data_IF_706390350490
#
_entry.id   IF_706390350490
#
_cell.length_a   1.000
_cell.length_b   1.000
_cell.length_c   1.000
_cell.angle_alpha   90.00
_cell.angle_beta   90.00
_cell.angle_gamma   90.00
#
_symmetry.space_group_name_H-M   'P 1'
#
loop_
_entity.id
_entity.type
_entity.pdbx_description
1 polymer ?
#
# COMPACT_ATOMS: atom_id res chain seq x y z
N UNK A 1 22.25 24.64 6.56
CA UNK A 1 21.59 23.64 6.44
C UNK A 1 20.70 23.47 5.59
N UNK A 2 20.44 23.47 4.59
CA UNK A 2 20.14 23.31 3.32
C UNK A 2 21.63 22.95 2.21
N UNK A 3 22.16 23.53 2.12
CA UNK A 3 23.26 22.53 1.47
C UNK A 3 23.48 21.36 1.84
N UNK A 4 23.46 21.18 3.07
CA UNK A 4 23.83 19.43 3.94
C UNK A 4 22.36 18.76 3.22
N UNK A 5 21.33 19.14 2.95
CA UNK A 5 19.96 18.15 3.35
C UNK A 5 20.52 18.26 1.42
N UNK A 6 20.52 19.20 0.69
CA UNK A 6 20.69 18.68 -0.61
C UNK A 6 21.82 17.68 -1.14
N UNK A 7 23.01 17.88 -0.39
CA UNK A 7 23.85 16.87 -0.59
C UNK A 7 23.84 15.46 -0.22
N UNK A 8 22.78 15.43 0.94
CA UNK A 8 22.10 14.24 1.59
C UNK A 8 21.40 13.13 0.68
N UNK A 9 20.94 13.94 -0.32
CA UNK A 9 20.05 13.67 -1.10
C UNK A 9 20.71 12.94 -2.43
N UNK A 10 22.30 13.92 -2.76
CA UNK A 10 22.27 13.35 -3.85
C UNK A 10 23.35 12.01 -3.75
N UNK A 11 23.77 12.25 -2.57
CA UNK A 11 25.00 10.55 -1.77
C UNK A 11 23.75 9.64 -2.06
N UNK A 12 22.90 9.52 -1.69
CA UNK A 12 21.74 8.58 -1.60
C UNK A 12 21.48 8.36 -2.98
N UNK A 13 21.39 9.06 -3.83
CA UNK A 13 20.95 8.80 -5.16
C UNK A 13 21.41 7.82 -5.82
N UNK A 14 23.05 8.23 -5.56
CA UNK A 14 23.95 7.43 -6.22
C UNK A 14 24.05 6.01 -5.30
N UNK A 15 23.52 5.79 -4.28
CA UNK A 15 23.72 4.54 -3.57
C UNK A 15 22.67 3.74 -4.20
N UNK A 16 21.51 4.47 -4.52
CA UNK A 16 20.28 3.71 -5.20
C UNK A 16 20.55 2.94 -6.34
N UNK A 17 21.35 4.21 -7.38
CA UNK A 17 21.49 3.57 -8.80
C UNK A 17 22.81 1.65 -8.54
N UNK A 18 23.36 1.82 -7.51
CA UNK A 18 24.25 0.77 -7.69
C UNK A 18 23.34 -0.82 -7.28
N UNK A 19 22.21 -0.55 -6.51
CA UNK A 19 21.59 -1.49 -5.60
C UNK A 19 20.63 -2.25 -7.16
N UNK A 20 20.52 -1.47 -8.00
CA UNK A 20 19.72 -1.73 -9.15
C UNK A 20 19.99 -3.23 -9.98
N UNK A 21 20.91 -4.08 -9.11
CA UNK A 21 21.57 -5.06 -10.70
C UNK A 21 21.05 -6.66 -10.44
N UNK A 22 20.11 -6.75 -9.65
CA UNK A 22 19.37 -7.93 -9.16
C UNK A 22 17.74 -7.29 -9.06
N UNK A 23 17.00 -6.98 -10.16
CA UNK A 23 15.98 -6.42 -9.61
C UNK A 23 15.00 -7.93 -10.40
N UNK A 24 13.93 -8.61 -9.82
CA UNK A 24 12.68 -8.98 -10.49
C UNK A 24 12.60 -8.54 -11.88
N UNK A 25 12.42 -9.00 -13.21
CA UNK A 25 12.08 -8.77 -14.22
C UNK A 25 10.77 -7.86 -14.44
N UNK A 26 10.45 -6.66 -14.81
CA UNK A 26 9.40 -5.77 -15.27
C UNK A 26 8.48 -6.17 -15.98
N UNK A 27 7.19 -6.00 -15.61
CA UNK A 27 5.94 -6.72 -16.56
C UNK A 27 5.66 -5.52 -16.95
N UNK A 28 5.96 -5.84 -18.88
CA UNK A 28 5.74 -5.27 -19.12
C UNK A 28 4.34 -4.57 -20.08
N UNK A 29 3.51 -5.98 -20.22
CA UNK A 29 2.46 -6.09 -20.71
C UNK A 29 1.39 -7.02 -19.81
N UNK A 30 0.22 -7.06 -19.75
CA UNK A 30 -0.48 -7.98 -19.09
C UNK A 30 -0.72 -9.24 -19.23
N UNK A 31 -0.31 -9.54 -20.31
CA UNK A 31 -0.26 -10.59 -21.39
C UNK A 31 0.57 -11.63 -20.60
N UNK A 32 1.72 -10.49 -20.47
CA UNK A 32 3.09 -11.20 -19.61
C UNK A 32 3.20 -11.66 -18.46
N UNK A 33 1.71 -11.42 -17.82
CA UNK A 33 1.70 -12.14 -16.16
C UNK A 33 1.42 -13.53 -16.33
N UNK A 34 2.43 -14.17 -15.69
CA UNK A 34 1.97 -15.64 -15.00
C UNK A 34 1.09 -15.84 -14.12
N UNK A 35 0.02 -15.58 -14.57
CA UNK A 35 -1.34 -15.93 -13.96
C UNK A 35 -2.68 -16.68 -14.27
N UNK A 36 -3.74 -16.92 -13.49
CA UNK A 36 -4.71 -17.36 -13.76
C UNK A 36 -6.03 -16.74 -15.08
N UNK A 37 -5.98 -17.33 -15.52
CA UNK A 37 -6.74 -16.51 -16.59
C UNK A 37 -8.02 -15.72 -16.70
N UNK A 38 -8.76 -16.01 -15.47
CA UNK A 38 -9.79 -15.29 -14.85
C UNK A 38 -9.08 -14.20 -14.26
N UNK A 39 -8.10 -14.10 -13.35
CA UNK A 39 -7.84 -12.80 -13.01
C UNK A 39 -7.29 -12.46 -14.26
N UNK A 40 -6.62 -12.10 -15.04
CA UNK A 40 -6.54 -11.40 -16.42
C UNK A 40 -7.33 -11.26 -16.97
N UNK A 41 -8.42 -11.87 -17.19
CA UNK A 41 -9.72 -11.18 -17.27
C UNK A 41 -10.16 -10.10 -16.59
N UNK A 42 -9.84 -10.39 -15.16
CA UNK A 42 -10.19 -9.43 -14.43
C UNK A 42 -9.71 -8.14 -14.33
N UNK A 43 -8.91 -8.11 -14.84
CA UNK A 43 -7.54 -7.01 -14.84
C UNK A 43 -8.06 -5.98 -16.12
N UNK A 44 -8.39 -6.67 -17.47
CA UNK A 44 -8.83 -5.89 -18.22
C UNK A 44 -10.21 -5.56 -17.71
N UNK A 45 -11.26 -6.37 -17.59
CA UNK A 45 -12.68 -5.60 -17.36
C UNK A 45 -12.58 -4.92 -16.13
N UNK A 46 -12.05 -4.50 -15.12
CA UNK A 46 -11.62 -3.29 -14.70
C UNK A 46 -11.03 -1.85 -15.18
N UNK A 47 -10.36 -2.44 -16.62
CA UNK A 47 -10.25 -0.77 -17.70
C UNK A 47 -8.63 -1.24 -17.13
N UNK A 48 -7.87 -1.58 -16.44
CA UNK A 48 -6.36 -1.67 -16.86
C UNK A 48 -5.99 -1.89 -18.20
N UNK A 49 -5.01 -0.82 -18.62
CA UNK A 49 -5.33 -1.03 -20.26
C UNK A 49 -3.45 -1.31 -20.38
N UNK A 50 -2.70 -0.79 -19.48
CA UNK A 50 -1.32 -0.86 -18.95
C UNK A 50 -0.92 -0.99 -17.46
N UNK A 51 0.00 -2.02 -17.51
CA UNK A 51 0.37 -1.86 -16.40
C UNK A 51 1.39 -0.40 -15.59
N UNK A 52 1.29 0.43 -14.70
CA UNK A 52 2.07 1.42 -14.39
C UNK A 52 3.22 1.08 -13.65
N UNK A 53 3.91 2.20 -13.40
CA UNK A 53 5.44 1.91 -12.98
C UNK A 53 5.22 1.12 -11.95
N UNK A 54 4.75 0.99 -10.82
CA UNK A 54 5.11 0.76 -9.99
C UNK A 54 4.16 -1.08 -9.59
N UNK A 55 3.01 -0.98 -10.57
CA UNK A 55 2.75 -2.43 -10.46
C UNK A 55 3.63 -3.29 -11.98
N UNK A 56 4.13 -2.63 -12.83
CA UNK A 56 5.77 -3.29 -13.41
C UNK A 56 6.48 -3.79 -12.52
N UNK A 57 7.07 -3.42 -11.73
CA UNK A 57 8.22 -3.88 -10.34
C UNK A 57 7.36 -4.90 -9.33
N UNK A 58 6.12 -4.20 -8.90
CA UNK A 58 5.73 -4.97 -7.23
C UNK A 58 4.91 -5.92 -7.62
N UNK A 59 4.35 -6.27 -9.17
CA UNK A 59 3.46 -7.46 -9.30
C UNK A 59 4.37 -8.79 -9.43
N UNK A 60 5.61 -8.72 -10.16
CA UNK A 60 6.26 -9.71 -10.42
C UNK A 60 7.10 -10.04 -8.98
N UNK A 61 7.56 -9.08 -8.41
CA UNK A 61 8.35 -9.44 -7.36
C UNK A 61 7.07 -10.64 -6.22
N UNK A 62 6.02 -9.70 -5.89
CA UNK A 62 4.99 -10.37 -5.08
C UNK A 62 4.75 -12.06 -5.63
N UNK A 63 4.04 -12.30 -7.14
CA UNK A 63 4.04 -13.90 -7.22
C UNK A 63 5.46 -13.90 -7.09
N UNK A 64 6.89 -13.71 -7.06
CA UNK A 64 7.65 -14.61 -6.67
C UNK A 64 7.90 -14.66 -5.12
N UNK A 65 6.82 -14.45 -4.57
CA UNK A 65 6.90 -14.64 -2.84
C UNK A 65 8.39 -13.84 -2.43
N UNK A 66 8.60 -12.77 -2.63
CA UNK A 66 9.65 -11.83 -2.28
C UNK A 66 8.79 -11.04 -1.33
N UNK A 67 9.21 -10.34 -0.39
CA UNK A 67 9.22 -9.19 0.47
C UNK A 67 9.49 -8.16 -0.26
N UNK A 68 8.70 -7.36 -0.20
CA UNK A 68 8.89 -6.12 -0.80
C UNK A 68 8.87 -4.38 0.11
N UNK A 69 9.29 -3.61 -0.20
CA UNK A 69 8.87 -2.02 0.44
C UNK A 69 9.26 -1.20 -0.68
N UNK A 70 7.63 -1.16 -1.44
CA UNK A 70 7.50 -0.40 -2.14
C UNK A 70 7.30 1.29 -1.40
N UNK A 71 8.06 2.32 -1.92
CA UNK A 71 8.14 3.60 -2.12
C UNK A 71 7.16 4.12 -3.10
N UNK A 72 6.05 4.77 -3.20
CA UNK A 72 5.19 5.40 -3.97
C UNK A 72 4.11 6.34 -3.57
N UNK A 73 3.82 7.11 -4.04
CA UNK A 73 3.15 8.05 -3.36
C UNK A 73 1.15 7.76 -4.16
N UNK A 74 0.47 8.48 -3.51
CA UNK A 74 -1.17 7.95 -3.31
C UNK A 74 -1.37 8.53 -5.08
N UNK A 75 -1.96 7.81 -5.87
CA UNK A 75 -2.11 8.15 -7.10
C UNK A 75 -1.68 7.06 -8.12
N UNK A 76 -0.50 6.35 -7.60
CA UNK A 76 0.61 5.73 -9.08
C UNK A 76 0.51 4.39 -9.53
N UNK A 77 -0.97 3.87 -8.75
CA UNK A 77 -1.40 2.29 -9.07
C UNK A 77 -1.28 1.86 -8.10
N UNK A 78 -0.67 1.99 -6.55
CA UNK A 78 -0.31 0.79 -5.78
C UNK A 78 -1.67 0.08 -5.42
N UNK A 79 -2.66 0.15 -5.13
CA UNK A 79 -3.23 -0.11 -4.83
C UNK A 79 -3.76 -1.50 -6.16
N UNK A 80 -3.82 -1.45 -7.17
CA UNK A 80 -3.92 -2.34 -7.94
C UNK A 80 -2.55 -3.44 -8.26
N UNK A 81 -1.47 -2.55 -8.11
CA UNK A 81 -0.07 -4.05 -8.00
C UNK A 81 -0.32 -4.43 -6.49
N UNK A 82 -0.51 -4.23 -5.22
CA UNK A 82 -0.89 -5.25 -4.63
C UNK A 82 -2.18 -6.17 -4.74
N UNK A 83 -3.27 -5.69 -4.90
CA UNK A 83 -4.29 -6.22 -5.44
C UNK A 83 -4.12 -7.69 -6.58
N UNK A 84 -3.28 -7.61 -7.46
CA UNK A 84 -3.28 -8.26 -8.26
C UNK A 84 -2.33 -9.09 -7.88
N UNK A 85 -1.11 -8.61 -7.36
CA UNK A 85 -0.04 -9.82 -6.34
C UNK A 85 -0.95 -10.31 -5.42
N UNK A 86 -1.99 -10.08 -4.61
CA UNK A 86 -2.28 -10.88 -3.86
C UNK A 86 -3.11 -12.11 -4.46
N UNK A 87 -3.87 -11.04 -5.53
CA UNK A 87 -5.16 -12.30 -6.43
C UNK A 87 -4.28 -13.32 -6.96
N UNK A 88 -3.23 -13.00 -7.41
CA UNK A 88 -2.39 -14.03 -7.99
C UNK A 88 -1.69 -15.21 -7.02
N UNK A 89 -1.60 -15.14 -6.08
CA UNK A 89 -1.46 -16.32 -5.01
C UNK A 89 -2.95 -16.97 -4.24
N UNK A 90 -3.76 -16.89 -4.51
CA UNK A 90 -5.12 -17.30 -3.91
C UNK A 90 -5.09 -18.58 -4.96
N UNK A 91 -5.61 -19.64 -3.97
CA UNK A 91 -6.05 -20.68 -3.95
C UNK A 91 -7.35 -21.07 -4.17
N UNK A 92 -8.25 -20.39 -4.67
CA UNK A 92 -9.86 -21.05 -4.36
C UNK A 92 -10.42 -22.30 -4.13
N UNK A 93 -9.29 -23.35 -4.29
CA UNK A 93 -10.08 -24.62 -4.23
C UNK A 93 -9.85 -24.48 -2.42
N UNK A 94 -8.49 -23.77 -1.88
CA UNK A 94 -8.70 -24.23 -0.42
C UNK A 94 -9.64 -23.50 0.57
N UNK A 95 -10.05 -23.93 1.33
CA UNK A 95 -10.68 -23.11 2.52
C UNK A 95 -9.82 -22.52 3.63
N UNK A 96 -8.99 -22.09 3.35
CA UNK A 96 -8.06 -21.63 4.13
C UNK A 96 -8.29 -19.62 3.95
N UNK A 97 -8.08 -19.06 4.81
CA UNK A 97 -7.49 -17.73 4.27
C UNK A 97 -5.79 -17.53 4.16
N UNK A 98 -5.43 -16.73 3.37
CA UNK A 98 -4.31 -17.22 2.51
C UNK A 98 -3.90 -15.66 2.10
N UNK A 99 -4.69 -14.64 2.07
CA UNK A 99 -3.95 -13.13 2.11
C UNK A 99 -4.44 -12.19 3.08
N UNK A 100 -3.50 -11.36 3.75
CA UNK A 100 -4.06 -10.29 4.42
C UNK A 100 -3.68 -8.86 4.18
N UNK A 101 -4.31 -8.13 4.12
CA UNK A 101 -4.28 -6.63 3.37
C UNK A 101 -4.92 -6.04 5.21
N UNK A 102 -3.66 -4.76 4.95
CA UNK A 102 -4.07 -4.02 6.53
C UNK A 102 -3.87 -2.69 5.90
N UNK A 103 -4.81 -1.36 6.62
CA UNK A 103 -4.94 -0.45 5.86
C UNK A 103 -5.01 0.45 7.05
N UNK A 104 -4.96 1.83 7.43
CA UNK A 104 -5.12 2.42 8.91
C UNK A 104 -6.42 3.21 8.62
N UNK A 105 -7.40 3.19 7.94
CA UNK A 105 -8.82 3.78 8.02
C UNK A 105 -9.97 2.27 7.29
N UNK A 106 -10.95 2.98 7.72
CA UNK A 106 -11.74 1.95 7.34
C UNK A 106 -12.19 2.41 5.69
N UNK A 107 -12.49 3.87 5.49
CA UNK A 107 -13.01 4.24 4.06
C UNK A 107 -11.60 3.49 3.02
N UNK A 108 -10.65 3.70 3.49
CA UNK A 108 -9.09 2.90 2.78
C UNK A 108 -9.24 1.12 2.71
N UNK A 109 -9.53 0.72 3.66
CA UNK A 109 -10.09 -0.75 3.66
C UNK A 109 -11.27 -1.02 2.51
N UNK A 110 -12.11 0.07 2.94
CA UNK A 110 -13.26 -0.58 1.69
C UNK A 110 -13.16 -0.19 0.06
N UNK A 111 -12.34 0.81 0.41
CA UNK A 111 -11.57 1.63 -1.26
C UNK A 111 -10.71 0.37 -1.94
N UNK A 112 -9.69 -0.30 -0.94
CA UNK A 112 -8.96 -1.72 -1.93
C UNK A 112 -10.27 -2.87 -1.82
N UNK A 113 -10.64 -2.77 -0.77
CA UNK A 113 -11.60 -3.99 -0.79
C UNK A 113 -12.70 -4.27 -2.33
N UNK A 114 -13.13 -2.84 -2.60
CA UNK A 114 -13.68 -2.41 -3.94
C UNK A 114 -12.89 -2.71 -5.14
N UNK A 115 -11.56 -2.28 -5.15
CA UNK A 115 -10.74 -2.86 -6.26
C UNK A 115 -10.64 -4.35 -5.97
N UNK A 116 -10.29 -4.83 -4.97
CA UNK A 116 -10.16 -5.84 -4.99
C UNK A 116 -11.18 -7.37 -5.28
N UNK A 117 -12.27 -6.28 -4.95
CA UNK A 117 -13.99 -7.11 -5.42
C UNK A 117 -13.67 -6.87 -7.07
N UNK A 118 -13.79 -5.85 -7.80
CA UNK A 118 -14.03 -6.03 -8.96
C UNK A 118 -12.78 -6.99 -9.81
N UNK A 119 -11.77 -7.05 -9.57
CA UNK A 119 -10.56 -7.35 -10.18
C UNK A 119 -10.89 -8.85 -9.88
N UNK A 120 -10.82 -9.17 -8.85
CA UNK A 120 -11.39 -10.69 -8.11
C UNK A 120 -12.30 -11.37 -9.22
N UNK A 121 -13.52 -10.47 -9.80
CA UNK A 121 -15.16 -11.25 -10.24
C UNK A 121 -14.93 -12.19 -10.74
N UNK A 122 -13.62 -12.46 -11.53
CA UNK A 122 -14.00 -13.49 -12.63
C UNK A 122 -13.44 -14.78 -12.06
N UNK A 123 -12.57 -14.66 -10.86
CA UNK A 123 -12.08 -16.04 -9.89
C UNK A 123 -13.29 -16.61 -9.47
N UNK A 124 -13.61 -17.78 -10.02
CA UNK A 124 -14.91 -18.80 -9.53
C UNK A 124 -14.31 -18.94 -8.24
N UNK A 125 -15.29 -19.11 -6.76
CA UNK A 125 -14.92 -19.23 -5.75
C UNK A 125 -14.59 -18.19 -5.01
N UNK A 126 -13.92 -17.40 -5.48
CA UNK A 126 -13.22 -16.37 -4.42
C UNK A 126 -14.40 -15.86 -3.29
N UNK A 127 -13.53 -15.80 -2.30
CA UNK A 127 -14.55 -15.28 -1.08
C UNK A 127 -13.21 -14.29 -0.22
N UNK A 128 -13.85 -13.32 -0.06
CA UNK A 128 -13.41 -12.23 0.77
C UNK A 128 -14.25 -11.33 1.34
N UNK A 129 -13.40 -10.54 2.81
CA UNK A 129 -14.44 -10.30 3.71
C UNK A 129 -13.61 -8.84 4.13
N UNK A 130 -14.30 -7.81 4.79
CA UNK A 130 -13.76 -6.76 4.89
C UNK A 130 -14.22 -6.67 6.59
N UNK A 131 -12.59 -6.57 6.99
CA UNK A 131 -13.10 -6.31 8.49
C UNK A 131 -12.47 -5.03 8.89
N UNK A 132 -13.73 -3.70 9.75
CA UNK A 132 -13.41 -2.06 10.04
C UNK A 132 -14.46 -2.26 11.33
N UNK A 133 -13.47 -1.53 11.83
CA UNK A 133 -13.97 -0.80 13.39
C UNK A 133 -15.93 -0.50 12.74
N UNK A 134 -16.63 -0.33 14.14
CA UNK A 134 -18.38 0.23 13.77
C UNK A 134 -19.23 -0.52 12.66
N UNK A 135 -18.87 -2.07 12.50
CA UNK A 135 -19.93 -2.51 11.93
C UNK A 135 -19.91 -4.10 13.02
N UNK A 136 -20.87 -4.48 13.12
CA UNK A 136 -21.38 -5.80 14.13
C UNK A 136 -20.40 -6.61 13.74
N UNK A 137 -19.68 -7.11 15.30
CA UNK A 137 -18.73 -8.03 15.33
C UNK A 137 -19.27 -9.33 15.31
N UNK A 138 -20.66 -9.61 15.70
CA UNK A 138 -21.57 -10.96 15.24
C UNK A 138 -21.37 -10.87 14.01
N UNK A 139 -22.14 -9.82 12.64
CA UNK A 139 -21.84 -10.21 11.13
C UNK A 139 -20.42 -10.42 10.92
N UNK A 140 -19.65 -9.94 11.29
CA UNK A 140 -17.91 -10.20 11.44
C UNK A 140 -17.67 -11.71 11.71
N UNK A 141 -18.11 -12.19 12.60
CA UNK A 141 -18.11 -13.67 13.25
C UNK A 141 -18.94 -14.23 11.93
N UNK A 142 -19.80 -14.48 11.97
CA UNK A 142 -20.30 -15.01 10.93
C UNK A 142 -19.85 -15.08 9.56
N UNK A 143 -19.39 -14.44 8.74
CA UNK A 143 -18.83 -13.65 7.63
C UNK A 143 -17.49 -14.53 7.62
N UNK A 144 -16.59 -14.52 8.61
CA UNK A 144 -15.05 -15.87 9.10
C UNK A 144 -15.59 -17.04 9.16
N UNK A 145 -16.70 -17.64 9.73
CA UNK A 145 -17.29 -18.60 9.64
C UNK A 145 -17.05 -19.09 8.26
N UNK A 146 -17.65 -18.41 7.17
CA UNK A 146 -17.41 -19.32 5.72
C UNK A 146 -15.93 -19.08 5.10
N UNK A 147 -14.99 -18.86 5.93
CA UNK A 147 -13.63 -18.85 6.06
C UNK A 147 -13.37 -17.80 4.19
N UNK A 148 -13.05 -17.00 4.46
CA UNK A 148 -12.85 -15.73 3.13
C UNK A 148 -11.14 -16.51 3.12
N UNK A 149 -10.95 -16.10 1.91
CA UNK A 149 -9.46 -16.58 1.09
C UNK A 149 -8.73 -14.99 1.59
N UNK A 150 -9.44 -14.11 1.10
CA UNK A 150 -8.63 -13.07 1.62
C UNK A 150 -9.40 -11.40 2.19
N UNK A 151 -8.61 -11.33 3.78
CA UNK A 151 -9.22 -10.15 4.29
C UNK A 151 -8.81 -8.74 4.27
N UNK A 152 -9.37 -8.11 4.46
CA UNK A 152 -9.03 -6.54 3.98
C UNK A 152 -9.49 -5.72 5.29
N UNK A 153 -8.69 -5.11 5.89
CA UNK A 153 -9.21 -4.55 7.29
C UNK A 153 -7.88 -3.32 7.89
N UNK A 154 -8.79 -3.03 9.21
CA UNK A 154 -7.78 -2.08 9.64
C UNK A 154 -6.75 -2.94 11.24
N UNK A 155 -5.96 -3.11 11.59
CA UNK A 155 -5.38 -3.51 12.10
C UNK A 155 -6.46 -3.98 13.94
N UNK A 156 -6.47 -3.22 14.51
CA UNK A 156 -7.53 -2.78 15.57
C UNK A 156 -8.38 -3.96 15.16
N UNK A 157 -9.30 -4.50 14.19
CA UNK A 157 -10.47 -5.42 14.01
C UNK A 157 -9.96 -6.29 14.09
N UNK A 158 -8.39 -6.84 13.12
CA UNK A 158 -8.42 -7.54 12.61
C UNK A 158 -7.72 -8.68 14.18
N UNK A 159 -6.72 -7.65 14.53
CA UNK A 159 -6.49 -8.15 15.89
C UNK A 159 -7.10 -8.45 17.04
N UNK A 160 -8.19 -7.75 17.29
CA UNK A 160 -9.55 -8.41 17.93
C UNK A 160 -10.35 -9.45 17.28
N UNK A 161 -10.62 -10.17 16.17
CA UNK A 161 -10.88 -11.31 15.86
C UNK A 161 -9.63 -12.12 16.04
N UNK A 162 -8.46 -12.21 15.64
CA UNK A 162 -7.46 -13.03 16.33
C UNK A 162 -7.79 -13.12 17.73
N UNK A 163 -7.69 -12.64 18.54
CA UNK A 163 -7.97 -12.58 19.97
C UNK A 163 -8.64 -13.15 20.72
N UNK A 164 -9.98 -13.32 19.79
CA UNK A 164 -11.24 -13.59 19.98
C UNK A 164 -10.89 -14.96 19.25
N UNK A 165 -10.40 -15.31 18.63
CA UNK A 165 -10.16 -16.94 18.03
C UNK A 165 -11.18 -16.81 17.29
N UNK A 166 -11.63 -16.20 16.33
CA UNK A 166 -12.54 -16.20 15.39
C UNK A 166 -12.18 -16.29 13.99
N UNK A 167 -10.75 -16.34 13.47
CA UNK A 167 -10.03 -16.48 12.16
C UNK A 167 -8.59 -16.93 12.54
N UNK A 168 -8.06 -17.91 11.72
CA UNK A 168 -7.03 -18.81 12.07
C UNK A 168 -6.51 -18.75 10.25
N UNK A 169 -5.13 -17.39 10.93
CA UNK A 169 -4.62 -16.96 9.98
C UNK A 169 -2.85 -17.69 9.91
N UNK A 170 -2.59 -19.25 9.81
CA UNK A 170 -1.75 -20.15 9.76
C UNK A 170 -1.19 -20.30 8.24
N UNK A 171 -2.21 -20.19 7.72
CA UNK A 171 -2.09 -20.68 6.02
C UNK A 171 -1.70 -18.74 5.05
N UNK A 172 -1.60 -17.87 5.51
CA UNK A 172 -1.79 -16.82 4.94
C UNK A 172 -0.72 -16.87 4.39
N UNK A 173 -0.31 -16.36 2.75
CA UNK A 173 0.65 -16.29 2.04
C UNK A 173 1.31 -15.09 2.08
N UNK A 174 0.58 -13.64 1.92
CA UNK A 174 0.86 -12.92 1.82
C UNK A 174 0.37 -11.86 2.37
N UNK A 175 0.89 -10.96 3.65
CA UNK A 175 0.72 -9.63 4.23
C UNK A 175 0.95 -8.64 4.05
N UNK A 176 -0.07 -7.73 3.21
CA UNK A 176 0.00 -6.05 2.94
C UNK A 176 -0.34 -5.33 3.46
N UNK A 177 0.99 -4.61 4.12
CA UNK A 177 0.71 -3.25 4.66
C UNK A 177 0.53 -1.87 3.85
N UNK A 178 -0.61 -1.20 3.87
CA UNK A 178 -0.88 -0.14 2.77
C UNK A 178 -0.62 1.13 3.76
N UNK A 179 -0.42 2.06 3.24
CA UNK A 179 -0.26 3.28 3.85
C UNK A 179 0.53 2.76 5.49
N UNK A 180 1.79 2.20 5.53
CA UNK A 180 2.60 1.82 6.54
C UNK A 180 2.84 2.70 7.68
N UNK A 181 3.27 3.69 6.72
CA UNK A 181 3.51 5.31 8.05
C UNK A 181 2.15 5.86 7.99
N UNK A 182 1.37 5.89 7.87
CA UNK A 182 -0.13 6.35 8.31
C UNK A 182 -0.53 5.21 9.64
N UNK A 183 -0.30 4.10 8.90
CA UNK A 183 -0.51 3.28 10.41
C UNK A 183 0.36 3.37 11.78
N UNK A 184 1.42 3.23 11.36
CA UNK A 184 2.62 4.31 12.73
C UNK A 184 1.92 5.14 13.30
N UNK A 185 1.39 6.16 12.47
CA UNK A 185 1.21 7.70 13.44
C UNK A 185 -0.36 7.43 13.86
N UNK A 186 -0.77 6.38 13.48
CA UNK A 186 -2.25 6.48 14.09
C UNK A 186 -2.08 5.17 15.30
N UNK A 187 -0.82 4.67 15.57
CA UNK A 187 -0.50 4.05 17.10
C UNK A 187 -1.02 2.96 16.45
N UNK A 188 -0.88 2.17 15.75
CA UNK A 188 -1.18 0.76 15.30
C UNK A 188 -0.34 -0.19 15.30
N UNK A 189 1.04 0.09 15.40
CA UNK A 189 2.04 -0.34 15.99
C UNK A 189 2.03 -1.59 16.54
N UNK A 190 1.88 -2.05 17.67
CA UNK A 190 1.24 -3.06 18.44
C UNK A 190 0.58 -4.11 17.73
N UNK A 191 -0.65 -3.56 17.42
CA UNK A 191 -1.62 -4.47 16.53
C UNK A 191 -1.25 -5.34 15.45
N UNK A 192 0.15 -4.43 14.45
CA UNK A 192 0.50 -5.20 13.50
C UNK A 192 1.04 -6.34 13.85
N UNK A 193 2.47 -5.86 14.87
CA UNK A 193 2.99 -7.06 15.74
C UNK A 193 2.43 -8.28 15.64
N UNK A 194 0.80 -7.55 16.72
CA UNK A 194 0.63 -8.92 17.04
C UNK A 194 0.08 -10.00 16.29
N UNK A 195 -0.63 -9.32 15.10
CA UNK A 195 -1.20 -10.14 13.79
C UNK A 195 0.18 -10.74 13.58
N UNK A 196 1.35 -10.19 12.88
CA UNK A 196 2.45 -10.67 12.53
C UNK A 196 2.87 -12.02 12.96
N UNK A 197 2.91 -11.76 14.39
CA UNK A 197 3.36 -13.23 15.15
C UNK A 197 2.27 -14.66 15.21
N UNK A 198 1.51 -14.08 14.95
CA UNK A 198 0.42 -15.01 14.44
C UNK A 198 0.16 -15.88 13.38
N UNK A 199 0.91 -15.29 12.17
CA UNK A 199 1.41 -15.83 10.65
C UNK A 199 2.46 -17.09 10.83
N UNK A 200 2.71 -17.30 9.85
CA UNK A 200 3.89 -18.45 9.75
C UNK A 200 4.82 -18.20 9.05
N UNK A 201 5.86 -17.39 9.94
CA UNK A 201 6.80 -15.96 9.97
C UNK A 201 7.94 -17.00 8.78
N UNK A 202 7.80 -18.18 8.98
CA UNK A 202 8.95 -18.96 7.50
C UNK A 202 8.45 -18.91 6.09
N UNK A 203 7.19 -18.66 6.29
CA UNK A 203 6.48 -18.72 4.68
C UNK A 203 5.79 -17.65 4.52
N UNK A 204 5.43 -16.82 5.17
CA UNK A 204 4.30 -15.60 4.44
C UNK A 204 5.17 -14.23 4.02
N UNK A 205 4.87 -13.87 3.10
CA UNK A 205 5.36 -13.08 2.21
C UNK A 205 4.90 -11.53 2.88
N UNK A 206 5.58 -10.75 2.97
CA UNK A 206 4.74 -9.13 3.43
C UNK A 206 5.88 -8.03 2.47
N UNK A 207 4.54 -7.61 2.04
CA UNK A 207 4.75 -6.12 1.14
C UNK A 207 3.96 -4.96 1.56
N UNK A 208 5.58 -4.05 1.52
CA UNK A 208 4.65 -2.80 2.82
C UNK A 208 4.88 -1.63 1.26
N UNK A 209 3.74 -0.83 1.27
CA UNK A 209 3.70 -0.12 0.91
C UNK A 209 3.21 1.31 1.44
N UNK A 210 4.38 2.43 1.07
CA UNK A 210 4.10 3.91 1.86
C UNK A 210 4.26 5.11 1.00
N UNK A 211 4.03 6.12 1.24
CA UNK A 211 4.39 7.25 0.86
C UNK A 211 6.06 7.90 1.20
N UNK A 212 5.94 7.65 2.37
CA UNK A 212 7.05 8.13 3.00
C UNK A 212 7.89 6.82 3.78
N UNK A 213 9.07 6.95 3.80
CA UNK A 213 10.02 5.32 4.43
C UNK A 213 10.62 6.73 6.06
N UNK A 214 9.95 6.62 6.37
CA UNK A 214 10.29 7.49 8.32
C UNK A 214 11.34 6.28 8.78
N UNK A 215 11.87 6.67 9.78
CA UNK A 215 12.99 5.88 11.21
C UNK A 215 12.38 4.80 11.75
N UNK A 216 11.32 5.03 12.11
CA UNK A 216 10.38 3.85 12.78
C UNK A 216 9.99 3.17 11.99
N UNK A 217 9.21 3.03 10.44
CA UNK A 217 8.73 2.45 9.70
C UNK A 217 9.71 1.57 9.09
N UNK A 218 10.99 1.94 8.71
CA UNK A 218 12.33 1.30 8.34
C UNK A 218 12.75 0.44 9.60
N UNK A 219 13.21 0.80 10.85
CA UNK A 219 13.03 0.05 12.00
C UNK A 219 11.90 -1.23 12.11
N UNK A 220 10.74 -0.97 12.05
CA UNK A 220 9.52 -2.12 11.56
C UNK A 220 9.81 -3.09 10.47
N UNK A 221 10.27 -2.16 9.13
CA UNK A 221 10.55 -3.23 8.53
C UNK A 221 11.45 -4.32 8.47
N UNK A 222 12.78 -3.77 8.72
CA UNK A 222 13.49 -4.82 9.34
C UNK A 222 13.43 -5.87 10.04
N UNK A 223 12.58 -6.06 11.05
CA UNK A 223 11.64 -6.47 11.72
C UNK A 223 10.89 -8.21 11.27
N UNK A 224 10.24 -6.96 10.63
CA UNK A 224 9.14 -8.00 9.84
C UNK A 224 9.64 -8.41 8.03
N UNK A 225 10.33 -8.51 7.92
CA UNK A 225 10.62 -8.53 6.21
C UNK A 225 12.35 -9.42 6.40
N UNK A 226 11.92 -9.83 5.13
CA UNK A 226 13.45 -10.97 5.27
C UNK A 226 13.91 -10.64 3.81
N UNK A 227 14.98 -9.55 3.65
CA UNK A 227 15.77 -9.26 2.03
C UNK A 227 15.05 -8.76 1.35
N UNK A 228 14.07 -7.88 1.47
CA UNK A 228 12.99 -7.22 0.78
C UNK A 228 13.08 -6.12 -0.20
N UNK A 229 12.70 -6.56 -1.85
CA UNK A 229 13.10 -6.18 -2.62
C UNK A 229 12.06 -4.63 -2.71
N UNK A 230 13.77 -3.71 -2.96
CA UNK A 230 12.76 -2.35 -2.42
C UNK A 230 12.78 -1.53 -4.26
N UNK A 231 11.33 -1.10 -3.69
CA UNK A 231 11.03 -0.44 -5.03
C UNK A 231 10.36 0.83 -4.83
N UNK A 232 11.92 1.91 -5.39
CA UNK A 232 10.74 3.13 -5.45
C UNK A 232 10.77 3.66 -7.05
N UNK A 233 9.46 3.70 -6.89
CA UNK A 233 8.67 4.99 -7.73
C UNK A 233 8.87 6.49 -7.42
N UNK A 234 9.97 6.95 -7.99
CA UNK A 234 10.09 8.56 -8.43
C UNK A 234 8.39 8.88 -8.58
N UNK A 235 7.77 9.94 -7.85
CA UNK A 235 7.00 10.51 -8.28
C UNK A 235 8.03 11.40 -9.26
N UNK A 236 7.84 11.07 -10.85
CA UNK A 236 7.74 12.19 -11.61
C UNK A 236 6.82 13.19 -11.09
N UNK A 237 7.44 14.33 -10.55
CA UNK A 237 6.65 15.46 -10.36
C UNK A 237 5.07 15.50 -11.04
N UNK A 238 4.15 15.42 -10.72
CA UNK A 238 2.90 15.68 -11.09
C UNK A 238 2.60 16.69 -10.72
N UNK A 239 2.84 17.36 -11.67
CA UNK A 239 2.85 18.88 -12.14
C UNK A 239 1.46 18.65 -13.05
N UNK A 240 0.20 17.63 -12.16
CA UNK A 240 -1.07 18.18 -12.86
C UNK A 240 -0.75 18.89 -13.68
N UNK A 241 -1.18 19.18 -15.31
CA UNK A 241 -1.00 19.76 -16.25
C UNK A 241 -2.02 20.98 -15.64
N UNK A 242 -1.28 21.83 -15.61
CA UNK A 242 -2.33 23.40 -15.07
C UNK A 242 -2.19 23.48 -13.29
N UNK A 243 -1.47 23.38 -12.65
CA UNK A 243 -1.07 23.75 -11.51
C UNK A 243 0.58 23.47 -11.36
N UNK A 244 0.77 25.24 -11.27
CA UNK A 244 1.79 26.08 -11.16
C UNK A 244 2.23 26.64 -9.42
N UNK A 245 3.28 26.03 -9.27
CA UNK A 245 4.03 25.77 -7.84
C UNK A 245 4.53 27.52 -7.50
N UNK A 246 4.54 27.96 -6.76
CA UNK A 246 5.38 29.06 -6.08
C UNK A 246 5.61 29.35 -4.69
N UNK A 247 6.99 29.59 -4.42
CA UNK A 247 7.45 29.68 -3.00
C UNK A 247 8.14 31.40 -3.26
N UNK A 248 7.66 31.65 -1.82
CA UNK A 248 8.03 33.04 -1.08
C UNK A 248 9.02 32.54 0.17
N UNK A 249 10.33 33.01 -0.27
CA UNK A 249 11.34 33.23 0.72
C UNK A 249 10.98 34.72 1.51
N UNK A 250 10.50 34.04 3.31
CA UNK A 250 10.35 35.06 4.33
C UNK A 250 11.33 34.88 4.87
N UNK A 251 11.88 35.55 6.18
CA UNK A 251 12.47 35.91 7.12
C UNK A 251 12.90 35.10 8.50
N UNK A 252 11.10 35.42 8.73
CA UNK A 252 11.01 35.08 9.83
C UNK A 252 9.32 35.11 9.79
N UNK A 253 8.82 34.19 11.23
CA UNK A 253 7.03 33.79 11.12
C UNK A 253 6.20 35.15 11.10
N UNK A 254 6.18 36.22 11.56
CA UNK A 254 5.77 37.11 11.30
C UNK A 254 5.06 37.77 10.12
N UNK A 255 6.47 37.86 9.62
CA UNK A 255 6.68 38.16 7.72
C UNK A 255 5.33 37.28 6.75
N UNK A 256 4.91 35.76 6.89
CA UNK A 256 4.15 35.08 7.00
C UNK A 256 2.66 35.74 6.55
N UNK A 257 1.99 35.97 7.85
CA UNK A 257 0.97 36.68 7.44
C UNK A 257 1.30 37.79 6.54
N UNK A 258 1.55 38.65 7.06
CA UNK A 258 2.07 39.99 5.80
C UNK A 258 1.95 39.77 4.31
N UNK A 259 2.77 38.94 4.37
CA UNK A 259 2.92 38.02 2.76
C UNK A 259 1.88 37.45 2.45
N UNK A 260 0.98 36.81 2.84
CA UNK A 260 0.03 36.09 2.75
C UNK A 260 -0.95 37.22 2.28
N UNK A 261 -1.09 38.51 2.84
CA UNK A 261 -1.79 39.44 2.31
C UNK A 261 -1.63 40.29 1.44
N UNK A 262 -0.15 40.62 1.27
CA UNK A 262 0.21 41.46 -0.19
C UNK A 262 0.00 40.11 -1.36
N UNK A 263 0.42 38.99 -1.17
CA UNK A 263 -0.48 37.49 -2.21
C UNK A 263 -1.55 38.05 -2.73
N UNK A 264 -3.06 37.61 -1.50
CA UNK A 264 -4.27 38.26 -1.75
C UNK A 264 -4.32 39.47 -2.40
N UNK A 265 -3.70 40.46 -2.32
CA UNK A 265 -4.12 41.90 -2.87
C UNK A 265 -3.34 41.83 -4.09
N UNK A 266 -2.78 41.38 -4.24
CA UNK A 266 -1.88 41.16 -6.15
C UNK A 266 -2.37 39.95 -6.95
N UNK A 267 -3.04 38.49 -6.63
CA UNK A 267 -3.60 37.65 -7.18
C UNK A 267 -5.17 38.18 -7.23
N UNK A 268 -5.47 37.96 -8.52
CA UNK A 268 -7.13 37.36 -8.64
C UNK A 268 -7.50 36.03 -8.31
N UNK A 269 -7.65 35.34 -6.91
CA UNK A 269 -8.05 34.19 -6.82
C UNK A 269 -9.88 34.16 -6.53
N UNK A 270 -10.09 33.06 -7.29
CA UNK A 270 -11.57 33.24 -7.01
C UNK A 270 -11.77 31.97 -5.41
N UNK A 271 -11.36 31.23 -5.70
CA UNK A 271 -11.37 30.30 -4.64
C UNK A 271 -9.40 29.82 -3.89
N UNK A 272 -9.21 29.69 -2.90
CA UNK A 272 -8.16 29.57 -2.24
C UNK A 272 -8.36 28.19 -1.18
N UNK A 273 -7.41 27.16 -0.83
CA UNK A 273 -7.63 27.13 0.40
C UNK A 273 -5.83 27.44 1.62
N UNK A 274 -6.35 27.85 2.71
CA UNK A 274 -4.36 28.01 3.38
C UNK A 274 -4.83 26.80 4.42
N UNK A 275 -3.26 26.13 4.36
CA UNK A 275 -3.45 25.23 5.35
C UNK A 275 -1.97 25.60 6.21
N UNK A 276 -2.04 25.39 7.41
CA UNK A 276 -1.54 26.18 8.55
C UNK A 276 -0.66 25.19 9.32
#
# INVERSE_FOLDING_TARGET
MYIYTIYLIINNLKLYEVINLMTTPELNSWDDLDCDMNLLRGIYAYGFEHPSSIQKRAIPAMLKKTDIIAQAQSGTGKTGAFTIGTLGQIDTTKKTIQGLILSPTRELSKQIFDVLSNIGKMMKGLRMHLLVGGTSIEEDVNELKKIPHIIVGCPGRVNDMLRRKKMNVSNVKVMVLDEADEMLSKGFKEQIYNIFYQLNEDSVQIALFSATLSTELLDMSKKLLRDPEKILVKSEALTLEGISQYYVLIDDERAKYLTLKDLYSSINVSQCIIYX
#
